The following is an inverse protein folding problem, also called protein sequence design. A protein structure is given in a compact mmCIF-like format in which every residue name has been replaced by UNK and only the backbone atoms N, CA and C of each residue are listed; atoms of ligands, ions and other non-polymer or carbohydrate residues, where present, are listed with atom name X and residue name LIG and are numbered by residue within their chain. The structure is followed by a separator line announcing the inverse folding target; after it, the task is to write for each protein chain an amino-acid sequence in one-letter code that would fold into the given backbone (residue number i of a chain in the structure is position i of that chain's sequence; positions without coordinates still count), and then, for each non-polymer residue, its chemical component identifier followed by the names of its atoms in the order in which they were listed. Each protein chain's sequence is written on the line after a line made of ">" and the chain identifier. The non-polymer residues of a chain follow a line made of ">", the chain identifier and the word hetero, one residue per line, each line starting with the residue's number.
data_IF_272987090308
#
_entry.id   IF_272987090308
#
_cell.length_a   1.000
_cell.length_b   1.000
_cell.length_c   1.000
_cell.angle_alpha   90.00
_cell.angle_beta   90.00
_cell.angle_gamma   90.00
#
_symmetry.space_group_name_H-M   'P 1'
#
loop_
_entity.id
_entity.type
_entity.pdbx_description
1 polymer ?
#
# COMPACT_ATOMS: atom_id res chain seq x y z
N UNK A 1 -2.56 1.61 0.32
CA UNK A 1 -3.20 2.90 0.55
C UNK A 1 -2.80 3.78 -1.09
N UNK A 2 -3.45 4.28 -1.41
CA UNK A 2 -3.21 5.09 -2.71
C UNK A 2 -3.64 6.27 -2.65
N UNK A 3 -3.73 7.92 -3.59
CA UNK A 3 -3.97 8.95 -3.63
C UNK A 3 -5.72 8.58 -4.33
N UNK A 4 -5.51 7.71 -5.15
CA UNK A 4 -7.14 7.59 -6.00
C UNK A 4 -7.60 6.48 -4.53
N UNK A 5 -7.93 6.08 -3.97
CA UNK A 5 -8.55 5.75 -3.06
C UNK A 5 -9.28 6.34 -1.86
N UNK A 6 -8.63 8.20 -2.03
CA UNK A 6 -8.90 8.85 -0.99
C UNK A 6 -9.72 10.01 -1.04
N UNK A 7 -10.37 9.92 -0.54
CA UNK A 7 -11.74 11.20 -1.05
C UNK A 7 -11.56 12.34 0.03
N UNK A 8 -11.77 13.51 -0.13
CA UNK A 8 -11.40 14.72 0.40
C UNK A 8 -13.17 15.43 0.88
N UNK A 9 -13.99 15.81 1.74
CA UNK A 9 -15.31 15.75 1.82
C UNK A 9 -15.31 17.22 2.92
N UNK A 10 -16.30 17.41 2.96
CA UNK A 10 -16.96 18.45 4.05
C UNK A 10 -15.79 19.81 4.09
N UNK A 11 -16.03 20.31 2.79
CA UNK A 11 -14.97 21.63 2.49
C UNK A 11 -13.76 21.40 2.94
N UNK A 12 -13.04 20.49 2.47
CA UNK A 12 -11.31 20.37 3.01
C UNK A 12 -11.63 19.56 4.23
N UNK A 13 -12.06 19.01 5.29
CA UNK A 13 -12.23 18.98 6.76
C UNK A 13 -11.81 17.56 6.85
N UNK A 14 -11.86 16.62 6.08
CA UNK A 14 -12.43 15.03 6.07
C UNK A 14 -11.84 14.49 5.15
N UNK A 15 -11.10 13.15 5.04
CA UNK A 15 -10.13 12.64 4.75
C UNK A 15 -11.17 11.19 4.58
N UNK A 16 -11.63 10.22 3.70
CA UNK A 16 -12.20 9.15 3.96
C UNK A 16 -11.71 8.33 2.84
N UNK A 17 -11.14 7.14 3.40
CA UNK A 17 -10.45 6.08 2.86
C UNK A 17 -11.76 5.27 2.02
N UNK A 18 -11.45 4.93 0.75
CA UNK A 18 -12.44 3.90 -0.07
C UNK A 18 -11.53 2.81 -0.69
N UNK A 19 -12.30 2.02 -1.42
CA UNK A 19 -12.08 1.03 -1.90
C UNK A 19 -10.79 -0.49 -0.79
N UNK A 20 -12.05 -1.10 -0.31
CA UNK A 20 -11.45 -2.00 0.67
C UNK A 20 -11.60 -3.39 0.07
N UNK A 21 -11.31 -3.21 -1.47
CA UNK A 21 -11.23 -4.83 -2.06
C UNK A 21 -9.82 -5.47 -1.88
N UNK A 22 -9.22 -5.17 -1.38
CA UNK A 22 -7.68 -5.80 -1.25
C UNK A 22 -7.43 -6.49 0.56
N UNK A 23 -8.45 -5.87 1.23
CA UNK A 23 -8.35 -5.87 2.51
C UNK A 23 -7.96 -7.64 2.79
N UNK A 24 -6.92 -7.87 3.96
CA UNK A 24 -6.95 -9.60 4.00
C UNK A 24 -7.15 -9.93 5.76
N UNK A 25 -7.77 -10.43 5.82
CA UNK A 25 -7.99 -11.34 7.36
C UNK A 25 -6.63 -11.29 7.94
N UNK A 26 -6.25 -11.11 9.21
CA UNK A 26 -5.19 -11.05 9.64
C UNK A 26 -4.80 -12.75 10.54
N UNK A 27 -3.80 -13.42 10.17
CA UNK A 27 -3.68 -14.84 11.18
C UNK A 27 -4.36 -15.69 10.03
N UNK A 28 -4.89 -15.14 9.07
CA UNK A 28 -5.84 -16.07 8.36
C UNK A 28 -5.11 -16.81 6.83
N UNK A 29 -3.92 -17.47 7.28
CA UNK A 29 -2.97 -18.09 5.82
C UNK A 29 -3.77 -18.60 4.65
N UNK A 30 -4.42 -17.58 3.80
CA UNK A 30 -5.39 -18.40 2.79
C UNK A 30 -5.03 -19.74 2.55
N UNK A 31 -5.68 -20.93 2.38
CA UNK A 31 -5.68 -21.95 1.92
C UNK A 31 -5.34 -21.12 0.13
N UNK A 32 -4.97 -20.42 -0.29
CA UNK A 32 -4.68 -20.05 -2.00
C UNK A 32 -3.27 -19.85 -2.10
N UNK A 33 -2.48 -20.43 -1.59
CA UNK A 33 -1.14 -20.77 -1.89
C UNK A 33 -1.18 -21.93 -2.81
N UNK A 34 -1.90 -21.74 -3.52
CA UNK A 34 -1.97 -23.36 -4.43
C UNK A 34 -1.37 -23.23 -5.65
N UNK A 35 0.52 -22.92 -5.80
CA UNK A 35 1.55 -23.24 -6.25
C UNK A 35 1.53 -22.19 -7.96
N UNK A 36 0.99 -20.89 -7.80
CA UNK A 36 0.95 -19.93 -8.51
C UNK A 36 1.36 -18.65 -8.09
N UNK A 37 2.46 -18.41 -8.06
CA UNK A 37 3.08 -17.29 -8.07
C UNK A 37 2.01 -15.94 -7.82
N UNK A 38 1.35 -15.75 -6.94
CA UNK A 38 -0.22 -14.92 -6.76
C UNK A 38 0.95 -13.54 -7.24
N UNK A 39 0.09 -13.07 -8.71
CA UNK A 39 0.56 -12.08 -9.55
C UNK A 39 0.97 -10.74 -8.15
N UNK A 40 1.45 -9.67 -8.32
CA UNK A 40 1.77 -8.42 -7.65
C UNK A 40 1.16 -7.75 -8.10
N UNK A 41 -0.29 -7.42 -7.32
CA UNK A 41 -1.59 -6.55 -8.12
C UNK A 41 -1.34 -5.32 -7.06
N UNK A 42 -0.88 -4.61 -7.45
CA UNK A 42 -1.05 -2.85 -7.15
C UNK A 42 -0.05 -2.35 -8.30
N UNK A 43 -0.12 -1.26 -7.81
CA UNK A 43 0.64 0.41 -8.32
C UNK A 43 2.25 -0.09 -7.21
N UNK A 44 2.76 -0.56 -7.61
CA UNK A 44 4.29 -0.50 -7.24
C UNK A 44 5.00 0.81 -6.19
N UNK A 45 4.28 2.15 -6.90
CA UNK A 45 4.65 3.24 -5.65
C UNK A 45 4.79 3.08 -4.79
N UNK A 46 3.30 2.71 -4.40
CA UNK A 46 3.08 2.92 -2.80
C UNK A 46 3.42 1.89 -1.80
N UNK A 47 3.50 0.65 -2.34
CA UNK A 47 3.83 -0.57 -1.77
C UNK A 47 5.08 -0.76 -0.81
N UNK A 48 5.58 -0.83 0.55
CA UNK A 48 6.45 -1.17 1.31
C UNK A 48 7.02 -2.00 1.04
N UNK A 49 8.46 -1.75 1.14
CA UNK A 49 9.34 -2.83 0.61
C UNK A 49 9.31 -4.51 1.18
N UNK A 50 8.93 -4.57 2.34
CA UNK A 50 8.37 -5.58 2.46
C UNK A 50 6.81 -6.36 1.93
N UNK A 51 6.20 -5.48 1.49
CA UNK A 51 4.68 -5.67 0.83
C UNK A 51 5.11 -6.39 -0.74
N UNK A 52 6.35 -5.34 -1.23
CA UNK A 52 6.89 -5.76 -2.52
C UNK A 52 7.02 -6.71 -2.52
N UNK A 53 7.82 -7.15 -1.58
CA UNK A 53 9.05 -8.47 -1.68
C UNK A 53 8.13 -9.53 -1.00
N UNK A 54 6.98 -9.29 -0.34
CA UNK A 54 6.49 -10.45 0.69
C UNK A 54 6.75 -10.69 1.56
N UNK A 55 7.38 -9.80 2.01
CA UNK A 55 8.29 -10.35 3.22
C UNK A 55 7.42 -9.68 4.23
N UNK A 56 6.00 -9.21 4.47
CA UNK A 56 5.65 -8.92 5.61
C UNK A 56 5.38 -10.04 6.69
N UNK A 57 5.08 -9.37 8.13
CA UNK A 57 5.06 -10.35 9.19
C UNK A 57 3.17 -10.58 9.13
N UNK A 58 2.57 -11.62 9.18
CA UNK A 58 1.38 -11.78 9.53
C UNK A 58 0.79 -11.82 10.42
N UNK A 59 0.62 -10.87 11.02
CA UNK A 59 0.38 -10.01 12.41
C UNK A 59 -0.17 -8.41 12.48
N UNK A 60 -0.88 -8.23 13.50
CA UNK A 60 -1.85 -7.18 13.37
C UNK A 60 -0.07 -5.59 13.32
N UNK A 61 0.85 -5.82 14.06
CA UNK A 61 1.72 -4.82 13.76
C UNK A 61 2.54 -4.71 12.77
N UNK A 62 2.41 -6.17 11.58
CA UNK A 62 3.69 -6.06 10.45
C UNK A 62 2.38 -5.05 9.75
N UNK A 63 1.26 -6.08 9.48
CA UNK A 63 0.34 -5.48 8.39
C UNK A 63 0.42 -3.84 8.73
N UNK A 64 0.13 -3.68 10.45
CA UNK A 64 -0.22 -1.65 10.49
C UNK A 64 1.35 -1.18 9.80
N UNK A 65 2.86 -1.52 9.57
CA UNK A 65 3.67 -0.66 9.27
C UNK A 65 3.56 -1.22 7.61
N UNK A 66 3.31 -1.90 7.11
CA UNK A 66 2.86 -1.94 5.73
C UNK A 66 1.39 -0.24 5.27
N UNK A 67 0.59 -0.13 5.83
CA UNK A 67 -0.19 0.58 6.15
C UNK A 67 0.30 2.01 6.69
N UNK A 68 1.12 1.96 7.15
CA UNK A 68 1.81 2.94 7.93
C UNK A 68 2.98 4.00 6.12
N UNK A 69 3.62 2.75 5.76
CA UNK A 69 4.43 3.20 5.14
C UNK A 69 3.71 3.79 3.66
N UNK A 70 2.51 3.50 3.30
CA UNK A 70 1.83 3.73 1.81
C UNK A 70 1.26 5.29 2.54
N UNK A 71 0.28 5.45 3.52
CA UNK A 71 -0.03 6.78 4.17
C UNK A 71 1.34 7.73 3.70
N UNK A 72 2.80 7.37 4.82
CA UNK A 72 3.46 8.01 4.35
C UNK A 72 4.00 8.40 2.98
N UNK A 73 3.61 7.94 1.68
CA UNK A 73 4.17 7.64 0.60
C UNK A 73 3.44 8.97 -0.06
N UNK A 74 2.19 8.90 -0.15
CA UNK A 74 1.16 9.51 -0.27
C UNK A 74 1.46 10.78 0.56
N UNK A 75 1.83 10.75 1.74
CA UNK A 75 2.34 12.21 2.22
C UNK A 75 3.32 12.47 1.54
N UNK A 76 4.30 11.85 1.17
CA UNK A 76 5.20 12.28 -0.07
C UNK A 76 5.35 13.01 -0.95
N UNK A 77 4.03 12.41 -1.60
CA UNK A 77 3.63 12.96 -3.28
C UNK A 77 2.64 14.33 -2.85
N UNK A 78 2.45 14.78 -1.65
CA UNK A 78 1.66 15.88 -1.34
C UNK A 78 2.38 16.78 -0.58
N UNK A 79 3.29 16.37 -0.19
CA UNK A 79 4.45 17.85 0.08
C UNK A 79 5.66 17.54 -0.89
N UNK A 80 5.94 16.93 -1.52
CA UNK A 80 6.71 17.49 -2.59
C UNK A 80 6.41 17.65 -3.91
N UNK A 81 4.78 17.60 -4.10
CA UNK A 81 4.55 18.00 -5.33
C UNK A 81 5.04 17.23 -6.63
N UNK A 82 5.46 15.53 -6.25
CA UNK A 82 5.80 15.06 -7.08
C UNK A 82 5.63 13.64 -6.53
N UNK A 83 5.61 12.44 -7.44
CA UNK A 83 5.14 10.87 -7.59
C UNK A 83 6.97 10.15 -6.34
N UNK A 84 6.70 9.83 -5.19
CA UNK A 84 7.49 8.57 -4.49
C UNK A 84 7.93 8.18 -5.94
N UNK A 85 9.39 8.07 -5.67
CA UNK A 85 10.08 7.23 -6.94
C UNK A 85 10.07 7.44 -8.18
N UNK A 86 9.26 8.83 -8.91
CA UNK A 86 9.24 9.64 -9.88
C UNK A 86 10.62 9.81 -10.62
N UNK A 87 11.85 10.50 -9.86
CA UNK A 87 12.81 10.66 -10.68
C UNK A 87 14.13 9.53 -10.71
N UNK A 88 13.35 8.16 -10.46
CA UNK A 88 14.22 6.27 -10.52
C UNK A 88 13.64 5.89 -11.35
N UNK A 89 14.31 5.55 -12.26
CA UNK A 89 14.30 4.45 -13.38
C UNK A 89 15.04 3.04 -13.38
N UNK A 90 14.73 3.04 -12.00
CA UNK A 90 15.71 1.50 -11.65
C UNK A 90 13.93 0.87 -11.17
N UNK A 91 14.65 -0.65 -11.24
CA UNK A 91 13.34 -1.27 -10.50
C UNK A 91 14.06 -1.79 -8.81
N UNK A 92 12.90 -1.42 -8.25
CA UNK A 92 13.64 -2.21 -7.16
C UNK A 92 13.76 -3.12 -7.27
N UNK A 93 15.36 -3.98 -6.64
CA UNK A 93 15.77 -5.14 -6.91
C UNK A 93 15.12 -6.68 -6.16
#
# INVERSE_FOLDING_TARGET
>A
IKPANIVVVENMSRLVLLDFGVLRPVGEKGLTDNGGTPLFVGTNQYASPEFALRQEEDTPDGWRAVTFYQIGAVIHDLIMKRPLFGNHTGVPA
#
